data_IF_279178502778
#
_entry.id   IF_279178502778
#
_cell.length_a   1.000
_cell.length_b   1.000
_cell.length_c   1.000
_cell.angle_alpha   90.00
_cell.angle_beta   90.00
_cell.angle_gamma   90.00
#
_symmetry.space_group_name_H-M   'P 1'
#
loop_
_entity.id
_entity.type
_entity.pdbx_description
1 polymer ?
#
# COMPACT_ATOMS: atom_id res chain seq x y z
N UNK A 1 4.46 -8.68 -7.42
CA UNK A 1 2.97 -8.11 -6.92
C UNK A 1 3.64 -8.28 -5.53
N UNK A 2 2.68 -6.91 -4.60
CA UNK A 2 2.75 -7.16 -3.26
C UNK A 2 1.60 -7.41 -2.29
N UNK A 3 1.60 -8.59 -1.81
CA UNK A 3 0.47 -8.71 -0.11
C UNK A 3 -0.19 -7.51 -0.07
N UNK A 4 -1.45 -7.57 -0.11
CA UNK A 4 -2.15 -6.79 0.92
C UNK A 4 -2.76 -7.12 2.47
N UNK A 5 -3.17 -6.34 3.21
CA UNK A 5 -3.87 -7.13 4.33
C UNK A 5 -5.27 -6.36 4.05
N UNK A 6 -5.82 -8.09 3.68
CA UNK A 6 -7.15 -7.59 2.97
C UNK A 6 -8.26 -8.70 3.13
N UNK A 7 -9.22 -8.72 3.43
CA UNK A 7 -10.64 -10.42 3.56
C UNK A 7 -9.93 -11.33 2.84
N UNK A 8 -9.73 -11.09 1.18
CA UNK A 8 -9.25 -11.95 0.38
C UNK A 8 -7.49 -12.14 -0.09
N UNK A 9 -7.27 -12.91 -1.41
CA UNK A 9 -6.17 -12.64 -1.22
C UNK A 9 -6.50 -11.51 -2.47
N UNK A 10 -5.32 -10.72 -1.70
CA UNK A 10 -5.14 -9.12 -2.87
C UNK A 10 -4.38 -8.78 -2.67
N UNK A 11 -3.58 -8.01 -3.93
CA UNK A 11 -2.36 -8.04 -4.42
C UNK A 11 -2.20 -6.55 -4.44
N UNK A 12 -1.44 -5.51 -4.18
CA UNK A 12 -0.70 -4.52 -4.86
C UNK A 12 0.09 -4.50 -5.79
N UNK A 13 0.50 -3.17 -6.60
CA UNK A 13 1.29 -3.32 -7.40
C UNK A 13 2.72 -1.98 -6.97
N UNK A 14 3.82 -2.50 -7.45
CA UNK A 14 5.03 -1.44 -7.71
C UNK A 14 5.46 -1.79 -9.09
N UNK A 15 4.83 -0.12 -9.45
CA UNK A 15 5.21 -0.09 -11.35
C UNK A 15 6.43 1.06 -10.74
N UNK A 16 7.42 0.38 -11.92
CA UNK A 16 8.22 1.20 -12.18
C UNK A 16 8.76 1.40 -13.65
N UNK A 17 9.04 2.55 -14.30
CA UNK A 17 9.31 2.73 -15.65
C UNK A 17 10.64 2.76 -15.72
N UNK A 18 10.99 2.49 -16.53
CA UNK A 18 12.35 2.84 -17.60
C UNK A 18 13.43 4.51 -16.69
N UNK A 19 12.36 5.19 -17.25
CA UNK A 19 12.94 6.81 -17.12
C UNK A 19 13.21 7.15 -15.29
N UNK A 20 13.10 5.59 -14.10
CA UNK A 20 13.15 5.77 -13.32
C UNK A 20 11.95 6.17 -12.06
N UNK A 21 11.10 6.94 -13.22
CA UNK A 21 9.30 6.78 -12.30
C UNK A 21 8.90 5.54 -11.20
N UNK A 22 8.45 5.48 -10.07
CA UNK A 22 7.86 4.30 -9.49
C UNK A 22 6.55 4.83 -8.69
N UNK A 23 5.30 3.57 -8.90
CA UNK A 23 4.27 3.91 -8.36
C UNK A 23 3.84 3.15 -7.97
N UNK A 24 3.24 3.04 -6.65
CA UNK A 24 2.68 2.25 -5.88
C UNK A 24 1.44 1.92 -5.78
N UNK A 25 0.44 1.31 -6.25
CA UNK A 25 -1.03 1.24 -6.09
C UNK A 25 -1.39 0.04 -5.14
N UNK A 26 -1.68 0.26 -4.06
CA UNK A 26 -2.12 -0.33 -2.94
C UNK A 26 -3.70 0.00 -2.33
N UNK A 27 -4.75 -0.72 -2.85
CA UNK A 27 -5.98 -0.85 -2.93
C UNK A 27 -6.52 -2.12 -2.78
N UNK A 28 -7.41 -2.95 -2.62
CA UNK A 28 -7.88 -2.66 -1.35
C UNK A 28 -7.77 -3.40 -0.20
N UNK A 29 -7.09 -2.28 1.00
CA UNK A 29 -6.46 -2.65 2.41
C UNK A 29 -6.52 -1.97 3.31
N UNK A 30 -6.15 -2.91 4.85
CA UNK A 30 -6.23 -2.08 6.00
C UNK A 30 -4.89 -2.34 6.35
N UNK A 31 -4.20 -1.37 6.22
CA UNK A 31 -2.54 -1.46 6.76
C UNK A 31 -2.05 -2.16 5.94
N UNK A 32 -0.61 -2.66 6.41
CA UNK A 32 -0.13 -3.07 5.10
C UNK A 32 0.92 -4.35 5.72
N UNK A 33 0.97 -5.45 5.23
CA UNK A 33 2.32 -6.43 5.74
C UNK A 33 3.43 -6.04 6.26
N UNK A 34 3.95 -6.75 7.02
CA UNK A 34 5.17 -5.80 6.81
C UNK A 34 6.06 -6.24 6.18
N UNK A 35 6.43 -7.15 4.85
CA UNK A 35 7.48 -7.18 4.39
C UNK A 35 6.90 -6.20 2.96
N UNK A 36 5.85 -6.23 2.98
CA UNK A 36 5.42 -5.18 1.65
C UNK A 36 5.37 -3.75 2.16
N UNK A 37 5.35 -3.45 3.79
CA UNK A 37 5.75 -1.90 4.03
C UNK A 37 7.39 -1.76 4.03
N UNK A 38 8.33 -2.86 4.20
CA UNK A 38 9.84 -2.84 4.08
C UNK A 38 10.21 -2.82 2.54
N UNK A 39 9.51 -3.39 1.88
CA UNK A 39 9.90 -3.10 0.55
C UNK A 39 9.47 -1.79 -0.05
N UNK A 40 8.12 -1.41 0.28
CA UNK A 40 8.19 -0.11 -0.21
C UNK A 40 9.11 1.26 0.43
N UNK A 41 9.70 0.97 1.84
CA UNK A 41 10.43 1.94 2.36
C UNK A 41 11.93 2.14 1.57
N UNK A 42 12.19 0.39 1.22
CA UNK A 42 13.31 0.30 0.41
C UNK A 42 13.68 0.90 -0.68
N UNK A 43 12.17 0.63 -1.68
CA UNK A 43 12.31 0.79 -2.75
C UNK A 43 11.50 2.41 -3.26
N UNK A 44 11.33 3.25 -2.65
CA UNK A 44 10.90 4.58 -2.30
C UNK A 44 10.09 5.14 -3.73
N UNK A 45 8.73 4.59 -3.75
CA UNK A 45 8.11 5.46 -4.47
C UNK A 45 7.74 6.96 -4.55
N UNK A 46 7.77 7.33 -5.99
CA UNK A 46 7.43 8.28 -6.08
C UNK A 46 5.86 9.17 -6.08
N UNK A 47 5.44 8.30 -5.38
CA UNK A 47 3.92 8.49 -5.73
C UNK A 47 3.03 7.03 -5.41
N UNK A 48 2.28 7.18 -4.55
CA UNK A 48 1.23 6.20 -4.19
C UNK A 48 -0.14 6.45 -4.26
N UNK A 49 -0.83 5.58 -4.50
CA UNK A 49 -2.22 5.63 -4.47
C UNK A 49 -2.53 4.56 -3.38
N UNK A 50 -3.29 4.80 -2.74
CA UNK A 50 -3.52 3.80 -1.05
C UNK A 50 -4.97 4.44 -0.98
N UNK A 51 -5.47 2.87 -0.44
CA UNK A 51 -6.89 3.29 0.03
C UNK A 51 -7.44 3.46 1.59
N UNK A 52 -8.30 4.62 1.15
CA UNK A 52 -8.68 5.83 2.30
C UNK A 52 -10.30 5.75 1.97
N UNK A 53 -10.87 4.86 2.16
CA UNK A 53 -12.43 4.65 1.89
C UNK A 53 -12.91 5.21 3.34
N UNK A 54 -12.40 5.59 4.39
CA UNK A 54 -13.23 5.68 5.86
C UNK A 54 -12.07 7.13 6.24
N UNK A 55 -12.63 8.26 7.02
CA UNK A 55 -12.98 9.83 7.60
C UNK A 55 -12.07 8.90 8.54
N UNK A 56 -10.65 10.22 8.70
CA UNK A 56 -9.94 9.89 10.03
C UNK A 56 -10.76 9.43 11.61
N UNK A 57 -10.20 8.49 12.08
CA UNK A 57 -10.75 7.61 13.10
C UNK A 57 -10.16 8.48 14.50
N UNK A 58 -10.25 9.05 15.61
CA UNK A 58 -9.80 8.72 16.83
C UNK A 58 -9.14 7.49 17.00
N UNK A 59 -7.87 7.75 18.12
CA UNK A 59 -7.06 6.80 18.20
C UNK A 59 -7.35 5.58 18.96
N UNK A 60 -8.64 5.56 19.63
CA UNK A 60 -9.11 4.27 20.40
C UNK A 60 -10.57 3.73 19.37
N UNK A 61 -10.88 3.93 18.19
CA UNK A 61 -11.90 3.69 17.35
C UNK A 61 -11.13 2.26 16.72
N UNK A 62 -11.15 1.27 16.82
CA UNK A 62 -11.51 0.17 16.32
C UNK A 62 -11.60 0.04 15.12
N UNK A 63 -11.17 0.15 14.20
CA UNK A 63 -11.51 0.00 12.66
C UNK A 63 -12.46 -1.56 12.74
#
# INVERSE_FOLDING_TARGET
PLPLNHSRLTFGYAIGHRSGARFAYLTDTLGLPEESADFLRQWCPNHIAVDCSHPPADVSGKA
#
